data_IF_756208443300
#
_entry.id   IF_756208443300
#
_cell.length_a   1.000
_cell.length_b   1.000
_cell.length_c   1.000
_cell.angle_alpha   90.00
_cell.angle_beta   90.00
_cell.angle_gamma   90.00
#
_symmetry.space_group_name_H-M   'P 1'
#
loop_
_entity.id
_entity.type
_entity.pdbx_description
1 polymer ?
#
# COMPACT_ATOMS: atom_id res chain seq x y z
N UNK A 1 9.48 -23.27 18.16
CA UNK A 1 8.39 -21.93 18.16
C UNK A 1 7.65 -21.96 17.15
N UNK A 2 6.60 -21.94 17.36
CA UNK A 2 5.22 -21.16 16.40
C UNK A 2 4.67 -19.83 16.19
N UNK A 3 5.51 -19.09 16.42
CA UNK A 3 4.99 -17.88 15.85
C UNK A 3 4.44 -17.32 14.67
N UNK A 4 2.98 -16.95 14.57
CA UNK A 4 2.38 -16.20 13.68
C UNK A 4 2.45 -15.11 13.53
N UNK A 5 3.09 -14.51 12.27
CA UNK A 5 2.87 -12.95 12.49
C UNK A 5 1.77 -12.73 11.91
N UNK A 6 0.94 -11.89 11.85
CA UNK A 6 -0.56 -11.48 11.27
C UNK A 6 -0.30 -9.74 10.91
N UNK A 7 -0.85 -9.74 9.68
CA UNK A 7 -1.85 -8.16 9.28
C UNK A 7 -2.82 -8.12 9.61
N UNK A 8 -3.71 -6.94 10.40
CA UNK A 8 -4.88 -7.10 10.35
C UNK A 8 -5.28 -5.83 10.30
N UNK A 9 -6.30 -5.18 10.39
CA UNK A 9 -7.18 -3.64 10.70
C UNK A 9 -7.93 -3.91 11.76
N UNK A 10 -7.64 -3.06 12.62
CA UNK A 10 -8.26 -3.19 14.13
C UNK A 10 -9.03 -1.63 14.27
N UNK A 11 -10.51 -1.55 14.83
CA UNK A 11 -11.53 -0.54 15.04
C UNK A 11 -10.42 -0.21 16.52
N UNK A 12 -10.04 0.46 16.31
CA UNK A 12 -10.04 1.58 17.56
C UNK A 12 -10.80 2.62 18.48
N UNK A 13 -10.47 3.31 19.53
CA UNK A 13 -11.51 4.50 19.45
C UNK A 13 -10.57 5.42 19.38
N UNK A 14 -9.89 5.34 18.44
CA UNK A 14 -9.23 6.59 17.54
C UNK A 14 -9.39 6.01 16.10
N UNK A 15 -10.40 5.51 15.82
CA UNK A 15 -10.49 4.82 14.51
C UNK A 15 -9.92 3.67 14.26
N UNK A 16 -10.00 3.55 12.39
CA UNK A 16 -9.27 2.16 11.95
C UNK A 16 -7.67 2.33 12.16
N UNK A 17 -7.24 1.10 12.77
CA UNK A 17 -5.52 0.95 12.59
C UNK A 17 -4.97 -0.21 12.11
N UNK A 18 -4.26 0.06 11.03
CA UNK A 18 -2.62 -1.06 10.52
C UNK A 18 -2.01 -1.46 12.16
N UNK A 19 -2.58 -2.87 11.96
CA UNK A 19 -1.84 -3.73 13.39
C UNK A 19 -1.06 -4.83 12.30
N UNK A 20 0.33 -4.37 13.35
CA UNK A 20 1.46 -6.17 13.25
C UNK A 20 0.81 -6.59 14.84
N UNK A 21 0.42 -8.19 14.54
CA UNK A 21 -0.14 -9.11 15.65
C UNK A 21 1.16 -10.15 15.70
N UNK A 22 2.24 -9.85 16.79
CA UNK A 22 2.82 -11.41 16.90
C UNK A 22 1.82 -12.11 17.85
N UNK A 23 1.82 -12.89 17.74
CA UNK A 23 0.31 -13.95 19.24
C UNK A 23 1.70 -15.40 19.66
N UNK A 24 1.54 -15.33 20.61
CA UNK A 24 2.03 -17.02 21.09
C UNK A 24 1.17 -17.60 21.83
N UNK A 25 0.70 -18.75 21.92
CA UNK A 25 0.22 -19.51 22.93
C UNK A 25 1.33 -19.90 23.52
N UNK A 26 1.25 -19.81 25.16
CA UNK A 26 1.40 -20.33 26.29
C UNK A 26 0.49 -21.78 26.76
N UNK A 27 1.52 -22.91 27.18
CA UNK A 27 0.85 -24.14 27.26
C UNK A 27 1.80 -24.80 28.98
N UNK A 28 1.05 -25.67 29.56
CA UNK A 28 1.46 -25.74 31.12
C UNK A 28 2.23 -27.12 30.55
N UNK A 29 3.04 -27.74 31.31
CA UNK A 29 4.24 -28.50 31.49
C UNK A 29 3.61 -29.94 30.82
N UNK A 30 1.88 -30.38 30.61
CA UNK A 30 1.17 -30.99 29.51
C UNK A 30 0.93 -30.79 28.62
N UNK A 31 1.17 -29.40 28.36
CA UNK A 31 1.23 -29.52 26.96
C UNK A 31 -0.31 -28.54 26.71
N UNK A 32 -1.09 -28.29 27.49
CA UNK A 32 -2.66 -28.07 27.56
C UNK A 32 -2.03 -25.89 27.47
N UNK A 33 -3.26 -25.65 26.10
CA UNK A 33 -3.14 -24.33 26.38
C UNK A 33 -3.85 -23.41 27.50
N UNK A 34 -2.97 -22.38 27.63
CA UNK A 34 -3.38 -21.97 29.14
C UNK A 34 -3.94 -20.69 29.05
N UNK A 35 -3.17 -19.98 28.51
CA UNK A 35 -3.24 -18.43 27.94
C UNK A 35 -2.49 -18.16 26.43
N UNK A 36 -3.05 -16.65 25.82
CA UNK A 36 -2.82 -16.10 25.02
C UNK A 36 -1.53 -14.80 25.11
N UNK A 37 0.03 -14.59 24.90
CA UNK A 37 -0.02 -13.59 24.75
C UNK A 37 -0.02 -13.03 23.46
N UNK A 38 -0.29 -11.87 23.29
CA UNK A 38 -0.27 -10.95 21.83
C UNK A 38 0.61 -9.82 22.35
N UNK A 39 1.37 -9.11 21.11
CA UNK A 39 1.58 -8.07 21.20
C UNK A 39 1.38 -7.47 19.40
N UNK A 40 0.49 -6.43 19.50
CA UNK A 40 0.16 -5.70 18.86
C UNK A 40 0.72 -3.98 18.51
N UNK A 41 1.49 -3.84 17.47
CA UNK A 41 2.02 -3.08 17.20
C UNK A 41 1.37 -2.14 15.99
N UNK A 42 0.82 -0.79 16.31
CA UNK A 42 0.85 -0.03 15.21
C UNK A 42 1.32 0.41 14.23
N UNK A 43 1.08 0.55 12.84
CA UNK A 43 1.84 0.27 11.62
C UNK A 43 1.62 1.39 10.58
N UNK A 44 0.17 1.99 11.54
CA UNK A 44 -0.51 2.95 10.60
C UNK A 44 0.49 3.86 9.75
N UNK A 45 1.30 4.54 10.76
CA UNK A 45 1.98 5.63 9.76
C UNK A 45 2.83 5.60 8.90
N UNK A 46 3.71 3.79 9.43
CA UNK A 46 4.84 3.77 8.47
C UNK A 46 3.79 3.20 6.96
N UNK A 47 2.72 2.89 6.95
CA UNK A 47 1.88 1.92 5.70
C UNK A 47 1.85 3.69 5.06
N UNK A 48 1.06 4.47 5.70
CA UNK A 48 0.38 6.17 5.17
C UNK A 48 2.09 6.27 4.22
N UNK A 49 2.55 6.45 4.68
CA UNK A 49 4.23 6.90 4.30
C UNK A 49 4.27 6.57 3.18
N UNK A 50 4.54 5.03 3.17
CA UNK A 50 5.01 4.08 1.97
C UNK A 50 3.86 4.33 1.13
N UNK A 51 2.30 4.06 1.22
CA UNK A 51 1.69 4.31 0.19
C UNK A 51 1.81 5.81 -0.31
N UNK A 52 1.77 7.21 0.35
CA UNK A 52 2.64 8.56 -0.25
C UNK A 52 3.35 8.29 -1.14
N UNK A 53 4.68 7.58 -0.65
CA UNK A 53 6.04 7.44 -1.55
C UNK A 53 5.91 6.32 -3.03
N UNK A 54 5.08 5.84 -2.94
CA UNK A 54 4.40 5.28 -4.09
C UNK A 54 3.99 5.80 -4.86
N UNK A 55 2.86 6.82 -3.99
CA UNK A 55 1.91 7.57 -4.97
C UNK A 55 2.62 8.73 -5.75
N UNK A 56 3.45 9.08 -4.84
CA UNK A 56 4.83 10.09 -5.53
C UNK A 56 5.67 9.60 -6.23
N UNK A 57 6.13 8.57 -6.58
CA UNK A 57 7.15 8.03 -7.39
C UNK A 57 6.38 7.64 -8.87
N UNK A 58 4.90 7.21 -8.43
CA UNK A 58 4.03 6.74 -9.80
C UNK A 58 3.42 8.43 -10.48
N UNK A 59 3.39 9.14 -9.59
CA UNK A 59 3.03 10.77 -10.53
C UNK A 59 4.04 11.76 -10.46
N UNK A 60 4.03 12.40 -11.97
CA UNK A 60 4.37 13.71 -12.15
C UNK A 60 4.06 14.79 -11.75
N UNK A 61 5.01 15.55 -11.18
CA UNK A 61 5.02 16.41 -10.38
C UNK A 61 4.14 18.05 -11.18
N UNK A 62 4.69 18.21 -12.25
CA UNK A 62 4.30 19.29 -12.78
C UNK A 62 2.87 19.58 -13.13
N UNK A 63 2.43 18.16 -14.06
CA UNK A 63 1.00 17.80 -13.99
C UNK A 63 0.38 17.36 -12.99
N UNK A 64 0.69 16.60 -12.13
CA UNK A 64 -0.03 15.93 -11.13
C UNK A 64 -0.80 14.48 -11.86
N UNK A 65 -0.44 14.34 -13.07
CA UNK A 65 -1.06 12.92 -13.71
C UNK A 65 -0.22 12.10 -13.45
N UNK A 66 -0.73 10.49 -13.60
CA UNK A 66 0.54 9.41 -14.01
C UNK A 66 1.57 9.59 -14.84
N UNK A 67 2.79 9.52 -13.76
CA UNK A 67 4.48 9.60 -15.14
C UNK A 67 4.09 7.84 -15.77
N UNK A 68 5.24 7.97 -16.78
CA UNK A 68 5.03 6.76 -17.18
C UNK A 68 5.14 5.58 -16.55
N UNK A 69 5.98 5.19 -15.40
CA UNK A 69 5.77 4.19 -14.41
C UNK A 69 4.12 3.70 -14.14
N UNK A 70 3.59 4.89 -13.46
CA UNK A 70 2.16 5.07 -12.78
C UNK A 70 0.97 4.81 -14.19
N UNK A 71 1.20 5.00 -15.35
CA UNK A 71 0.81 4.93 -16.49
C UNK A 71 0.89 3.02 -16.52
N UNK A 72 1.86 2.51 -17.20
CA UNK A 72 1.95 1.40 -16.91
C UNK A 72 1.68 0.44 -15.95
N UNK A 73 1.71 0.78 -14.50
CA UNK A 73 1.44 0.20 -13.28
C UNK A 73 -0.27 -0.10 -13.75
N UNK A 74 -0.80 0.73 -13.83
CA UNK A 74 -2.30 1.22 -14.05
C UNK A 74 -2.43 0.33 -15.25
N UNK A 75 -2.26 0.22 -16.22
CA UNK A 75 -2.18 -0.65 -17.74
C UNK A 75 -2.21 -2.04 -17.28
N UNK A 76 -1.25 -2.22 -16.64
CA UNK A 76 -1.21 -3.67 -16.62
C UNK A 76 -2.48 -4.31 -15.41
N UNK A 77 -3.01 -3.39 -14.46
CA UNK A 77 -4.12 -3.68 -13.59
C UNK A 77 -5.07 -3.84 -14.69
N UNK A 78 -5.66 -3.19 -15.75
CA UNK A 78 -6.48 -3.07 -16.51
C UNK A 78 -6.90 -4.77 -16.63
N UNK A 79 -8.53 -4.89 -16.68
CA UNK A 79 -9.20 -6.22 -16.87
C UNK A 79 -10.16 -6.10 -17.85
N UNK A 80 -9.88 -6.78 -18.95
CA UNK A 80 -11.34 -6.41 -20.08
C UNK A 80 -11.60 -7.33 -21.44
N UNK A 81 -12.68 -8.28 -21.21
CA UNK A 81 -12.77 -8.55 -22.34
C UNK A 81 -12.72 -8.07 -24.01
N UNK A 82 -13.06 -7.20 -23.84
CA UNK A 82 -13.02 -6.60 -25.10
C UNK A 82 -11.92 -5.50 -26.03
N UNK A 83 -11.00 -5.89 -24.70
CA UNK A 83 -9.68 -4.99 -25.84
C UNK A 83 -9.61 -3.50 -24.62
N UNK A 84 -8.48 -2.92 -25.38
CA UNK A 84 -7.98 -1.30 -24.82
C UNK A 84 -7.64 -0.37 -26.25
N UNK A 85 -7.65 0.81 -26.22
CA UNK A 85 -7.37 1.91 -27.03
C UNK A 85 -6.26 2.46 -25.78
N UNK A 86 -4.87 2.62 -26.65
CA UNK A 86 -4.10 3.73 -25.96
C UNK A 86 -4.09 4.88 -27.06
N UNK A 87 -4.19 6.26 -26.46
CA UNK A 87 -4.25 7.59 -27.37
C UNK A 87 -3.36 8.36 -26.85
N UNK A 88 -1.93 8.58 -27.91
CA UNK A 88 -0.91 9.54 -27.33
C UNK A 88 -1.01 10.54 -28.26
N UNK A 89 -0.90 11.51 -27.28
CA UNK A 89 -1.19 13.09 -28.01
C UNK A 89 0.42 13.45 -27.68
N UNK A 90 1.13 14.26 -28.73
CA UNK A 90 1.70 15.29 -28.53
C UNK A 90 1.71 16.55 -28.54
N UNK A 91 2.31 17.22 -27.64
CA UNK A 91 1.94 18.80 -27.62
C UNK A 91 3.05 19.60 -28.21
N UNK A 92 2.81 18.97 -29.25
CA UNK A 92 4.13 20.51 -30.18
C UNK A 92 4.12 22.00 -29.52
N UNK A 93 5.65 22.79 -29.03
CA UNK A 93 6.04 23.65 -29.18
C UNK A 93 6.04 23.71 -27.66
N UNK A 94 4.94 23.04 -27.00
CA UNK A 94 5.22 22.97 -25.13
C UNK A 94 6.38 23.50 -24.32
N UNK A 95 7.83 22.99 -25.17
CA UNK A 95 8.86 23.30 -23.99
C UNK A 95 9.34 25.25 -24.04
N UNK A 96 8.76 25.71 -25.61
CA UNK A 96 8.84 27.22 -25.31
C UNK A 96 7.90 27.56 -24.13
N UNK A 97 6.59 27.50 -24.27
CA UNK A 97 5.83 27.92 -23.03
C UNK A 97 6.75 27.82 -21.52
N UNK A 98 6.94 26.63 -21.28
CA UNK A 98 7.46 25.90 -20.15
C UNK A 98 8.75 26.75 -19.36
N UNK A 99 9.91 27.00 -20.36
CA UNK A 99 10.83 27.96 -20.51
C UNK A 99 10.96 29.10 -19.80
N UNK A 100 9.60 29.85 -19.69
CA UNK A 100 9.69 30.93 -19.04
C UNK A 100 9.15 31.26 -17.59
#
# INVERSE_FOLDING_TARGET
MNQSVAQCRLKTVDGERFMRCDRRMLRDEDGVPTRIVVVTIDGTQERLKLEDLERRSETDQSSGLRNRRGFEHGFDALHSGLGYCVLVIDLNGFKAVSDR
#
